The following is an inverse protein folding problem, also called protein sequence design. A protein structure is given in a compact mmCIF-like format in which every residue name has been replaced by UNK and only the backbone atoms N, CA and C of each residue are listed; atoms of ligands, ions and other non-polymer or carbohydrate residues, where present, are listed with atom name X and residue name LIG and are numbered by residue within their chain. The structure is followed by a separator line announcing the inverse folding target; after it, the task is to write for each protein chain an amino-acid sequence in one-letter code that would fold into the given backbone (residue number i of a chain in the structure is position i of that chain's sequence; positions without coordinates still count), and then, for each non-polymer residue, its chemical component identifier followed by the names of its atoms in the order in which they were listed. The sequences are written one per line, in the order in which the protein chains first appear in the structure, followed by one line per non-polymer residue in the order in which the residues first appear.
data_IF_704681304398
#
_entry.id   IF_704681304398
#
_cell.length_a   1.000
_cell.length_b   1.000
_cell.length_c   1.000
_cell.angle_alpha   90.00
_cell.angle_beta   90.00
_cell.angle_gamma   90.00
#
_symmetry.space_group_name_H-M   'P 1'
#
loop_
_entity.id
_entity.type
_entity.pdbx_description
1 polymer ?
#
# COMPACT_ATOMS: atom_id res chain seq x y z
N UNK A 1 -7.46 20.67 -8.31
CA UNK A 1 -7.66 20.52 -6.88
C UNK A 1 -7.17 22.14 -6.34
N UNK A 2 -8.28 22.81 -5.64
CA UNK A 2 -8.06 23.91 -4.94
C UNK A 2 -8.10 23.61 -3.59
N UNK A 3 -7.80 24.89 -2.38
CA UNK A 3 -7.82 24.72 -1.36
C UNK A 3 -8.68 23.90 -0.39
N UNK A 4 -9.77 23.56 -0.53
CA UNK A 4 -10.56 23.00 -0.03
C UNK A 4 -10.61 21.23 -0.60
N UNK A 5 -10.20 21.34 -1.39
CA UNK A 5 -10.30 19.72 -1.96
C UNK A 5 -8.77 18.84 -1.16
N UNK A 6 -8.16 19.81 -0.49
CA UNK A 6 -7.07 19.31 -0.15
C UNK A 6 -7.10 19.36 1.22
N UNK A 7 -7.83 20.27 1.55
CA UNK A 7 -8.03 20.14 3.36
C UNK A 7 -8.85 18.91 3.76
N UNK A 8 -10.13 18.62 2.84
CA UNK A 8 -11.00 17.32 2.72
C UNK A 8 -9.96 16.27 2.49
N UNK A 9 -8.94 16.30 1.66
CA UNK A 9 -8.65 15.06 1.80
C UNK A 9 -7.43 14.89 3.08
N UNK A 10 -6.93 15.90 3.66
CA UNK A 10 -6.02 15.74 4.72
C UNK A 10 -7.43 14.97 6.09
N UNK A 11 -8.54 15.64 5.91
CA UNK A 11 -8.90 15.16 7.04
C UNK A 11 -9.76 13.34 6.25
N UNK A 12 -10.07 12.81 5.50
CA UNK A 12 -10.07 11.62 5.13
C UNK A 12 -8.99 11.05 4.90
N UNK A 13 -8.00 11.14 4.86
CA UNK A 13 -6.64 10.44 5.11
C UNK A 13 -6.14 9.79 6.17
N UNK A 14 -6.94 10.57 7.37
CA UNK A 14 -6.77 10.24 8.60
C UNK A 14 -7.74 9.71 9.28
N UNK A 15 -9.18 9.71 8.62
CA UNK A 15 -9.90 9.32 9.21
C UNK A 15 -11.23 9.36 8.24
N UNK A 16 -11.35 8.75 7.18
CA UNK A 16 -12.49 8.55 6.64
C UNK A 16 -14.03 8.05 6.70
N UNK A 17 -14.04 7.75 7.96
CA UNK A 17 -15.30 7.09 8.75
C UNK A 17 -16.06 8.51 9.66
N UNK A 18 -15.51 9.77 9.08
CA UNK A 18 -16.49 10.94 9.49
C UNK A 18 -17.19 10.47 8.57
N UNK A 19 -18.57 11.59 8.88
CA UNK A 19 -19.82 12.05 8.28
C UNK A 19 -19.20 13.33 7.22
N UNK A 20 -20.19 13.47 6.10
CA UNK A 20 -20.02 14.56 5.42
C UNK A 20 -19.58 16.05 6.05
N UNK A 21 -20.76 16.12 6.97
CA UNK A 21 -21.59 17.78 7.72
C UNK A 21 -19.93 17.56 8.54
N UNK A 22 -19.61 16.84 9.15
CA UNK A 22 -18.44 16.88 9.98
C UNK A 22 -17.29 17.61 9.34
N UNK A 23 -16.79 16.61 8.57
CA UNK A 23 -15.97 16.90 7.42
C UNK A 23 -15.94 18.74 6.74
N UNK A 24 -17.44 18.85 6.23
CA UNK A 24 -18.02 20.43 6.37
C UNK A 24 -17.07 20.96 6.85
N UNK A 25 -17.51 20.83 8.64
CA UNK A 25 -17.54 21.76 9.30
C UNK A 25 -16.42 22.15 9.58
N UNK A 26 -15.85 21.32 9.52
CA UNK A 26 -14.02 21.44 9.60
C UNK A 26 -13.25 22.16 8.71
N UNK A 27 -13.79 22.39 7.44
CA UNK A 27 -13.21 23.33 6.96
C UNK A 27 -14.22 24.53 6.11
N UNK A 28 -15.17 24.57 6.87
CA UNK A 28 -15.91 25.79 6.68
C UNK A 28 -16.66 25.76 5.45
N UNK A 29 -17.25 24.43 5.04
CA UNK A 29 -18.27 24.62 3.93
C UNK A 29 -19.65 24.12 4.57
N UNK A 30 -20.71 24.57 3.77
CA UNK A 30 -21.78 23.52 3.97
C UNK A 30 -21.81 22.01 3.19
N UNK A 31 -22.84 21.51 3.88
CA UNK A 31 -22.74 19.57 3.44
C UNK A 31 -22.47 19.61 2.22
N UNK A 32 -23.53 20.27 1.36
CA UNK A 32 -23.80 19.90 -0.03
C UNK A 32 -22.39 19.86 -0.95
N UNK A 33 -21.61 21.26 -0.78
CA UNK A 33 -20.31 21.50 -1.58
C UNK A 33 -19.63 20.37 -1.11
N UNK A 34 -19.61 20.11 0.39
CA UNK A 34 -18.44 19.48 0.78
C UNK A 34 -18.62 18.19 -0.02
N UNK A 35 -19.74 17.54 -0.02
CA UNK A 35 -20.41 15.98 -0.60
C UNK A 35 -19.91 16.26 -2.17
N UNK A 36 -20.37 16.92 -2.73
CA UNK A 36 -19.79 17.33 -4.61
C UNK A 36 -18.42 16.99 -4.35
N UNK A 37 -17.88 17.62 -3.31
CA UNK A 37 -15.95 17.90 -4.05
C UNK A 37 -15.82 16.52 -3.73
N UNK A 38 -16.05 15.71 -2.99
CA UNK A 38 -16.04 14.47 -2.42
C UNK A 38 -16.35 13.53 -3.53
N UNK A 39 -17.47 13.44 -4.34
CA UNK A 39 -17.51 12.71 -5.39
C UNK A 39 -16.84 13.25 -6.04
N UNK A 40 -16.74 14.38 -6.51
CA UNK A 40 -15.79 14.94 -8.11
C UNK A 40 -14.22 14.15 -7.71
N UNK A 41 -13.81 14.10 -6.55
CA UNK A 41 -11.93 13.39 -6.49
C UNK A 41 -12.77 12.10 -6.21
N UNK A 42 -13.66 11.15 -5.47
CA UNK A 42 -13.66 9.99 -6.17
C UNK A 42 -13.79 9.43 -7.63
N UNK A 43 -14.80 10.15 -8.72
CA UNK A 43 -15.02 10.35 -9.60
C UNK A 43 -13.76 10.36 -10.33
N UNK A 44 -13.25 11.21 -10.23
CA UNK A 44 -11.77 11.38 -10.72
C UNK A 44 -10.41 10.58 -10.83
N UNK A 45 -10.78 9.98 -9.95
CA UNK A 45 -9.67 9.11 -9.30
C UNK A 45 -8.79 9.31 -7.91
N UNK A 46 -8.66 10.90 -7.52
CA UNK A 46 -8.18 11.16 -6.82
C UNK A 46 -7.91 10.48 -5.45
N UNK A 47 -9.07 9.90 -4.91
CA UNK A 47 -9.67 9.58 -3.71
C UNK A 47 -9.70 7.83 -4.66
N UNK A 48 -8.82 7.00 -4.44
CA UNK A 48 -9.30 5.52 -5.31
C UNK A 48 -10.13 4.20 -4.66
N UNK A 49 -10.25 4.84 -2.80
CA UNK A 49 -10.90 3.96 -2.16
C UNK A 49 -11.01 4.11 -1.04
N UNK A 50 -11.54 3.42 0.18
CA UNK A 50 -11.72 3.18 1.80
C UNK A 50 -11.31 1.98 1.81
N UNK A 51 -10.19 2.04 2.96
CA UNK A 51 -10.33 0.45 3.29
C UNK A 51 -9.87 0.64 5.05
N UNK A 52 -9.60 -0.70 5.38
CA UNK A 52 -9.85 -0.96 6.78
C UNK A 52 -8.71 -1.04 7.02
N UNK A 53 -7.94 -0.30 7.90
CA UNK A 53 -6.75 -0.82 8.73
C UNK A 53 -6.62 -1.98 9.72
N UNK A 54 -5.90 -2.83 9.35
CA UNK A 54 -5.96 -4.06 10.68
C UNK A 54 -4.40 -4.06 11.44
N UNK A 55 -4.48 -4.41 12.70
CA UNK A 55 -3.75 -4.59 13.82
C UNK A 55 -2.54 -5.72 13.45
N UNK A 56 -1.25 -5.91 12.84
CA UNK A 56 -0.77 -7.02 12.13
C UNK A 56 -0.51 -7.98 13.45
N UNK A 57 -0.31 -7.38 14.65
CA UNK A 57 -0.35 -8.16 15.50
C UNK A 57 -1.53 -9.28 15.82
N UNK A 58 -2.69 -8.94 15.99
CA UNK A 58 -3.70 -9.05 16.38
C UNK A 58 -3.68 -10.30 15.13
N UNK A 59 -3.52 -9.97 14.06
CA UNK A 59 -3.72 -11.25 12.71
C UNK A 59 -2.67 -12.15 12.72
N UNK A 60 -1.77 -11.97 13.96
CA UNK A 60 -0.92 -12.73 13.73
C UNK A 60 0.29 -12.78 12.71
N UNK A 61 0.35 -11.61 12.32
CA UNK A 61 1.80 -11.87 11.57
C UNK A 61 2.68 -10.47 12.02
N UNK A 62 3.05 -9.78 13.23
CA UNK A 62 3.23 -8.98 13.76
C UNK A 62 4.66 -8.96 13.66
N UNK A 63 5.49 -9.32 12.51
CA UNK A 63 6.86 -9.22 12.01
C UNK A 63 6.87 -8.73 11.11
N UNK A 64 7.48 -7.35 10.77
CA UNK A 64 7.60 -7.24 9.46
C UNK A 64 9.61 -6.81 9.24
N UNK A 65 9.46 -7.60 7.75
CA UNK A 65 10.67 -7.49 7.07
C UNK A 65 10.82 -7.13 6.46
N UNK A 66 11.72 -6.19 5.27
CA UNK A 66 12.21 -6.10 4.27
C UNK A 66 13.44 -6.25 3.90
N UNK A 67 12.90 -6.78 2.79
CA UNK A 67 13.99 -7.70 2.10
C UNK A 67 14.17 -7.18 0.90
N UNK A 68 15.85 -6.99 0.74
CA UNK A 68 16.63 -6.55 -0.37
C UNK A 68 16.94 -7.16 -1.35
N UNK A 69 16.79 -7.32 -2.78
CA UNK A 69 16.82 -7.63 -3.93
C UNK A 69 17.89 -7.23 -4.92
N UNK A 70 18.68 -7.87 -5.26
CA UNK A 70 19.80 -7.73 -5.76
C UNK A 70 19.51 -8.82 -7.44
N UNK A 71 19.82 -8.36 -8.32
CA UNK A 71 19.89 -9.20 -9.57
C UNK A 71 20.70 -8.52 -10.75
N UNK A 72 21.14 -10.16 -11.29
CA UNK A 72 21.72 -9.52 -12.79
C UNK A 72 21.40 -9.51 -14.15
N UNK A 73 19.90 -9.42 -13.54
CA UNK A 73 18.58 -9.46 -14.90
C UNK A 73 17.83 -8.57 -14.63
N UNK A 74 18.23 -7.21 -15.77
CA UNK A 74 17.97 -6.12 -16.04
C UNK A 74 16.75 -5.91 -17.15
N UNK A 75 16.20 -6.67 -17.60
CA UNK A 75 15.12 -6.97 -18.47
C UNK A 75 13.88 -6.84 -18.12
N UNK A 76 12.97 -6.14 -18.95
CA UNK A 76 11.00 -6.31 -18.42
C UNK A 76 10.43 -7.85 -18.34
N UNK A 77 11.13 -8.92 -19.11
CA UNK A 77 10.75 -10.14 -18.94
C UNK A 77 10.81 -10.47 -17.68
N UNK A 78 12.22 -10.62 -16.70
CA UNK A 78 12.81 -11.10 -15.60
C UNK A 78 11.65 -10.30 -14.87
N UNK A 79 11.48 -8.93 -14.92
CA UNK A 79 11.00 -8.17 -13.91
C UNK A 79 9.37 -8.44 -13.70
N UNK A 80 8.98 -8.54 -14.73
CA UNK A 80 7.25 -9.19 -15.08
C UNK A 80 7.08 -10.69 -14.41
N UNK A 81 8.16 -11.51 -14.81
CA UNK A 81 8.13 -12.94 -14.22
C UNK A 81 8.38 -12.74 -12.88
N UNK A 82 8.70 -12.34 -12.27
CA UNK A 82 9.13 -11.56 -10.76
C UNK A 82 7.69 -11.21 -10.05
N UNK A 83 7.59 -9.96 -10.63
CA UNK A 83 6.42 -10.08 -10.35
C UNK A 83 5.10 -10.84 -10.05
N UNK A 84 4.90 -11.98 -10.93
CA UNK A 84 3.82 -12.66 -10.85
C UNK A 84 4.24 -13.63 -9.73
N UNK A 85 5.92 -13.98 -9.68
CA UNK A 85 5.86 -14.76 -8.67
C UNK A 85 5.68 -14.21 -7.40
N UNK A 86 5.89 -12.83 -6.95
CA UNK A 86 5.46 -12.10 -5.57
C UNK A 86 4.13 -11.99 -5.35
N UNK A 87 3.22 -11.94 -6.54
CA UNK A 87 1.77 -12.08 -6.44
C UNK A 87 0.79 -13.38 -5.76
N UNK A 88 1.85 -14.49 -5.68
CA UNK A 88 1.70 -15.65 -5.57
C UNK A 88 1.85 -15.58 -3.80
N UNK A 89 2.73 -15.01 -3.28
CA UNK A 89 3.36 -14.81 -1.90
C UNK A 89 2.47 -13.69 -1.26
N UNK A 90 1.18 -14.21 -0.14
CA UNK A 90 0.02 -13.15 0.38
C UNK A 90 1.35 -12.44 1.65
N UNK A 91 2.24 -13.35 2.41
CA UNK A 91 3.40 -12.19 2.82
C UNK A 91 3.73 -11.20 2.13
N UNK A 92 4.07 -11.35 1.16
CA UNK A 92 4.37 -10.12 0.30
C UNK A 92 3.38 -8.80 0.37
N UNK A 93 3.26 -7.93 1.18
CA UNK A 93 2.31 -6.68 1.04
C UNK A 93 2.84 -5.80 0.07
N UNK A 94 4.09 -5.58 -0.03
CA UNK A 94 4.34 -4.01 -1.42
C UNK A 94 5.70 -4.78 -1.68
N UNK A 95 6.35 -3.84 -2.83
CA UNK A 95 7.04 -4.41 -3.97
C UNK A 95 7.25 -2.87 -4.33
N UNK A 96 8.82 -2.68 -4.67
CA UNK A 96 8.99 -1.05 -4.92
C UNK A 96 10.23 -1.48 -5.34
N UNK A 97 10.56 -0.76 -6.73
CA UNK A 97 11.83 -0.39 -7.44
C UNK A 97 12.43 0.29 -6.80
N UNK A 98 14.01 0.15 -6.69
CA UNK A 98 14.84 0.68 -5.73
C UNK A 98 15.99 1.49 -7.19
N UNK A 99 16.41 2.44 -6.86
CA UNK A 99 17.78 2.87 -7.49
C UNK A 99 18.95 2.86 -6.96
N UNK A 100 20.47 2.62 -7.69
CA UNK A 100 21.78 2.49 -6.78
C UNK A 100 22.06 0.94 -6.51
N UNK A 101 22.77 0.93 -5.58
CA UNK A 101 23.47 -0.84 -5.78
C UNK A 101 22.34 -2.09 -5.09
N UNK A 102 21.20 -1.57 -4.98
CA UNK A 102 20.13 -2.62 -4.84
C UNK A 102 18.95 -2.28 -5.75
N UNK A 103 18.38 -3.46 -6.06
CA UNK A 103 17.41 -3.54 -7.64
C UNK A 103 15.93 -3.39 -6.66
N UNK A 104 15.45 -4.37 -5.87
CA UNK A 104 13.99 -4.08 -5.62
C UNK A 104 14.06 -4.20 -3.75
N UNK A 105 13.38 -3.94 -3.13
CA UNK A 105 13.11 -3.85 -2.17
C UNK A 105 11.24 -4.88 -1.43
N UNK A 106 10.77 -5.61 -1.05
CA UNK A 106 10.22 -6.31 -0.78
C UNK A 106 9.66 -5.58 1.28
N UNK A 107 8.39 -5.14 1.05
CA UNK A 107 7.60 -5.50 2.68
C UNK A 107 6.96 -6.92 3.10
N UNK A 108 7.31 -7.45 3.55
CA UNK A 108 6.68 -8.74 4.25
C UNK A 108 6.55 -8.54 5.55
N UNK A 109 5.29 -9.60 5.83
CA UNK A 109 4.23 -9.68 7.18
C UNK A 109 4.51 -11.12 7.66
N UNK A 110 4.91 -11.42 8.56
CA UNK A 110 4.87 -12.74 9.28
C UNK A 110 4.99 -13.13 10.56
N UNK A 111 4.37 -14.38 10.94
CA UNK A 111 4.31 -14.20 12.47
C UNK A 111 5.63 -14.23 13.27
N UNK A 112 6.41 -14.86 12.98
CA UNK A 112 7.72 -15.24 13.74
C UNK A 112 8.98 -14.75 12.51
N UNK A 113 10.07 -15.20 12.71
CA UNK A 113 11.21 -15.84 12.07
C UNK A 113 11.13 -17.07 11.66
N UNK A 114 10.60 -17.79 11.96
CA UNK A 114 10.78 -19.03 11.70
C UNK A 114 9.47 -19.22 10.35
N UNK A 115 8.87 -18.72 10.73
CA UNK A 115 8.04 -18.33 9.08
C UNK A 115 8.29 -17.38 8.34
N UNK A 116 8.97 -16.59 8.53
CA UNK A 116 10.15 -15.28 7.52
C UNK A 116 10.88 -16.75 6.66
N UNK A 117 12.17 -18.04 7.38
CA UNK A 117 12.78 -18.92 6.63
C UNK A 117 11.97 -19.43 5.68
N UNK A 118 11.03 -19.91 6.30
CA UNK A 118 9.98 -20.98 5.78
C UNK A 118 9.43 -20.83 4.07
N UNK A 119 9.20 -19.04 4.38
CA UNK A 119 9.38 -18.08 2.94
C UNK A 119 9.77 -18.24 2.28
N UNK A 120 11.42 -17.63 2.99
CA UNK A 120 12.30 -17.33 2.16
C UNK A 120 12.97 -18.20 1.29
N UNK A 121 12.93 -19.33 1.66
CA UNK A 121 13.03 -20.52 1.20
C UNK A 121 12.10 -20.74 -0.02
N UNK A 122 10.84 -20.48 -0.16
CA UNK A 122 10.42 -20.54 -0.92
C UNK A 122 9.95 -20.07 -1.86
N UNK A 123 10.89 -18.39 -1.71
CA UNK A 123 10.91 -17.48 -2.87
C UNK A 123 12.05 -17.30 -3.65
N UNK A 124 13.19 -18.22 -3.19
CA UNK A 124 14.32 -18.20 -3.76
C UNK A 124 14.12 -19.68 -4.84
N UNK A 125 13.48 -20.49 -4.36
CA UNK A 125 12.89 -21.52 -5.30
C UNK A 125 12.33 -21.24 -6.24
N UNK A 126 11.50 -20.37 -6.23
CA UNK A 126 10.85 -19.79 -7.57
C UNK A 126 11.63 -19.02 -8.31
N UNK A 127 12.22 -18.02 -7.73
CA UNK A 127 12.31 -17.12 -8.45
C UNK A 127 13.65 -17.15 -8.58
N UNK A 128 14.44 -16.64 -10.00
CA UNK A 128 15.88 -16.50 -10.66
C UNK A 128 16.35 -14.90 -10.07
N UNK A 129 17.50 -14.61 -9.33
CA UNK A 129 18.24 -13.71 -9.30
C UNK A 129 19.68 -13.56 -10.07
#
# INVERSE_FOLDING_TARGET
MDKFDRQILEILQKDCTQSVSDVAQQVGLSTTPCWRRIQAMEKSGVIKGRVALSDPEKLNVGLTVFVIIRTNQHNPEWLESFAEVAQDFPEIIEFYRMSGDVDYLLKVVVPDMKAYDVFYKKLINRASF
#
